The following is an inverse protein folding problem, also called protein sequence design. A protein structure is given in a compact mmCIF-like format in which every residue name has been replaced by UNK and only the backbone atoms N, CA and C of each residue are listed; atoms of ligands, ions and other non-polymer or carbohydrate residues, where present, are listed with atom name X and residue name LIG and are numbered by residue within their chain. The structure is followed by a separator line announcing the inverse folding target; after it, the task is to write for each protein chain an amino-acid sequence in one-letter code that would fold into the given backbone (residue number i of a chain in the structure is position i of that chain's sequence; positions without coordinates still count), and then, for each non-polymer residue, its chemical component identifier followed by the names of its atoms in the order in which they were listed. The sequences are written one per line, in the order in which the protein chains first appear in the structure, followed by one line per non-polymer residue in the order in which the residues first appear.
data_IF_243360041260
#
_entry.id   IF_243360041260
#
_cell.length_a   1.000
_cell.length_b   1.000
_cell.length_c   1.000
_cell.angle_alpha   90.00
_cell.angle_beta   90.00
_cell.angle_gamma   90.00
#
_symmetry.space_group_name_H-M   'P 1'
#
loop_
_entity.id
_entity.type
_entity.pdbx_description
1 polymer ?
#
# COMPACT_ATOMS: atom_id res chain seq x y z
N UNK A 1 21.31 -13.46 6.67
CA UNK A 1 21.80 -13.86 5.43
C UNK A 1 21.18 -12.99 4.81
N UNK A 2 21.92 -13.33 3.54
CA UNK A 2 22.11 -12.31 2.33
C UNK A 2 20.43 -12.12 1.60
N UNK A 3 19.88 -10.81 1.59
CA UNK A 3 18.89 -10.61 1.14
C UNK A 3 18.75 -11.14 -0.35
N UNK A 4 20.02 -11.11 -0.89
CA UNK A 4 20.38 -11.75 -2.65
C UNK A 4 20.30 -10.59 -3.88
N UNK A 5 20.07 -10.57 -4.70
CA UNK A 5 20.45 -9.89 -5.94
C UNK A 5 19.41 -8.35 -5.66
N UNK A 6 20.59 -7.59 -5.99
CA UNK A 6 19.95 -5.91 -5.92
C UNK A 6 19.20 -6.34 -7.35
N UNK A 7 18.09 -5.33 -7.20
CA UNK A 7 17.11 -5.12 -7.85
C UNK A 7 16.91 -3.79 -8.55
N UNK A 8 17.33 -3.26 -10.02
CA UNK A 8 16.30 -1.54 -10.32
C UNK A 8 14.94 -1.72 -9.91
N UNK A 9 14.52 -0.61 -10.09
CA UNK A 9 13.33 0.27 -9.63
C UNK A 9 12.03 -0.65 -10.29
N UNK A 10 12.25 -0.88 -11.65
CA UNK A 10 11.50 -1.00 -12.48
C UNK A 10 11.63 -2.69 -12.71
N UNK A 11 12.75 -3.27 -11.91
CA UNK A 11 12.76 -4.73 -11.70
C UNK A 11 11.80 -5.13 -10.30
N UNK A 12 12.06 -4.50 -9.46
CA UNK A 12 11.37 -4.45 -8.16
C UNK A 12 9.83 -4.27 -8.27
N UNK A 13 9.32 -3.24 -8.94
CA UNK A 13 8.19 -3.23 -9.03
C UNK A 13 7.37 -4.05 -10.15
N UNK A 14 7.82 -4.33 -10.54
CA UNK A 14 7.19 -5.03 -12.07
C UNK A 14 7.30 -6.69 -10.77
N UNK A 15 8.34 -7.28 -9.87
CA UNK A 15 8.33 -8.06 -9.46
C UNK A 15 7.16 -7.61 -8.61
N UNK A 16 7.16 -7.10 -8.00
CA UNK A 16 6.19 -7.10 -6.59
C UNK A 16 4.77 -6.99 -7.21
N UNK A 17 4.49 -6.20 -8.37
CA UNK A 17 3.29 -6.82 -8.75
C UNK A 17 2.81 -7.85 -9.13
N UNK A 18 3.76 -8.94 -10.10
CA UNK A 18 3.69 -10.03 -10.67
C UNK A 18 3.29 -11.35 -8.79
N UNK A 19 4.30 -10.65 -7.74
CA UNK A 19 4.18 -11.20 -6.57
C UNK A 19 2.60 -11.16 -5.96
N UNK A 20 2.36 -9.66 -6.38
CA UNK A 20 0.96 -9.78 -5.85
C UNK A 20 -0.08 -10.56 -6.46
N UNK A 21 0.02 -10.36 -7.48
CA UNK A 21 -0.86 -11.54 -8.18
C UNK A 21 -1.08 -12.73 -7.97
N UNK A 22 0.40 -13.43 -7.46
CA UNK A 22 0.05 -14.61 -6.98
C UNK A 22 -0.04 -15.04 -5.67
N UNK A 23 -0.25 -13.72 -5.11
CA UNK A 23 -0.47 -13.97 -3.58
C UNK A 23 -1.93 -13.71 -3.38
N UNK A 24 -2.62 -12.60 -3.80
CA UNK A 24 -4.13 -12.28 -3.34
C UNK A 24 -5.19 -13.35 -3.68
N UNK A 25 -6.17 -13.32 -3.20
CA UNK A 25 -7.38 -13.83 -3.48
C UNK A 25 -7.95 -13.77 -4.92
N UNK A 26 -8.31 -14.27 -5.73
CA UNK A 26 -8.64 -14.46 -6.91
C UNK A 26 -9.60 -12.66 -7.15
N UNK A 27 -10.28 -12.51 -6.30
CA UNK A 27 -11.37 -11.40 -6.35
C UNK A 27 -10.45 -10.28 -6.45
N UNK A 28 -8.85 -10.32 -5.55
CA UNK A 28 -8.34 -8.77 -5.74
C UNK A 28 -7.07 -8.71 -6.52
N UNK A 29 -7.25 -9.99 -7.66
CA UNK A 29 -5.98 -9.98 -8.75
C UNK A 29 -6.26 -9.03 -9.40
N UNK A 30 -7.36 -8.56 -9.84
CA UNK A 30 -7.75 -7.66 -10.92
C UNK A 30 -8.31 -6.12 -10.22
N UNK A 31 -6.44 -5.78 -10.24
CA UNK A 31 -6.03 -4.10 -10.24
C UNK A 31 -5.87 -3.68 -10.81
N UNK A 32 -5.46 -2.57 -11.39
CA UNK A 32 -5.15 -1.17 -11.98
C UNK A 32 -4.35 -0.58 -11.39
N UNK A 33 -2.93 -0.76 -12.19
CA UNK A 33 -1.68 -0.31 -11.70
C UNK A 33 -1.08 0.60 -12.28
N UNK A 34 -0.46 1.42 -12.16
CA UNK A 34 0.18 2.81 -12.86
C UNK A 34 2.04 2.83 -12.21
N UNK A 35 3.35 2.64 -12.29
CA UNK A 35 4.22 3.45 -11.91
C UNK A 35 4.32 4.67 -11.81
N UNK A 36 4.57 5.38 -10.45
CA UNK A 36 4.61 6.60 -10.44
C UNK A 36 5.85 7.03 -10.77
N UNK A 37 6.36 8.23 -10.85
CA UNK A 37 7.49 8.85 -11.10
C UNK A 37 8.55 8.53 -9.83
N UNK A 38 9.73 7.71 -10.12
CA UNK A 38 11.51 7.38 -9.99
C UNK A 38 10.55 5.94 -9.03
N UNK A 39 10.48 6.10 -7.67
CA UNK A 39 10.39 4.88 -6.87
C UNK A 39 9.46 4.35 -6.03
N UNK A 40 8.19 4.44 -6.87
CA UNK A 40 6.63 4.77 -6.47
C UNK A 40 5.69 3.40 -7.52
N UNK A 41 5.33 2.65 -6.93
CA UNK A 41 4.32 1.92 -7.40
C UNK A 41 2.41 2.51 -7.11
N UNK A 42 1.47 2.80 -7.99
CA UNK A 42 0.33 2.94 -6.96
C UNK A 42 -0.58 2.05 -7.89
N UNK A 43 -1.47 1.17 -7.42
CA UNK A 43 -3.11 0.60 -7.43
C UNK A 43 -4.11 0.68 -6.77
N UNK A 44 -4.63 0.19 -7.88
CA UNK A 44 -6.44 0.54 -7.34
C UNK A 44 -7.74 -0.37 -7.40
N UNK A 45 -8.59 -0.28 -7.18
CA UNK A 45 -9.50 -1.14 -7.64
C UNK A 45 -10.85 -0.07 -7.49
N UNK A 46 -10.23 0.91 -9.18
CA UNK A 46 -11.60 1.48 -9.27
C UNK A 46 -11.42 2.70 -9.09
N UNK A 47 -11.00 3.11 -7.88
CA UNK A 47 -10.93 4.11 -7.04
C UNK A 47 -9.72 4.88 -7.27
N UNK A 48 -9.24 5.46 -8.33
CA UNK A 48 -7.58 5.79 -8.51
C UNK A 48 -7.52 6.66 -7.36
N UNK A 49 -8.84 7.50 -6.53
CA UNK A 49 -8.21 8.67 -5.74
C UNK A 49 -8.04 7.87 -4.12
N UNK A 50 -8.32 6.67 -4.32
CA UNK A 50 -8.23 5.86 -2.89
C UNK A 50 -7.50 4.63 -3.49
N UNK A 51 -5.79 4.83 -3.35
CA UNK A 51 -5.00 3.86 -3.92
C UNK A 51 -4.13 2.71 -3.02
N UNK A 52 -3.47 2.24 -3.24
CA UNK A 52 -2.56 1.70 -2.48
C UNK A 52 -1.38 1.85 -3.06
N UNK A 53 -0.64 2.39 -1.95
CA UNK A 53 1.25 2.69 -2.65
C UNK A 53 2.43 1.87 -1.64
N UNK A 54 3.55 1.70 -2.81
CA UNK A 54 4.69 0.70 -2.56
C UNK A 54 5.60 2.16 -2.88
N UNK A 55 6.15 2.93 -1.31
CA UNK A 55 6.98 3.76 -2.19
C UNK A 55 8.62 4.00 -1.32
N UNK A 56 9.51 3.96 -2.01
CA UNK A 56 11.07 3.80 -1.55
C UNK A 56 11.84 5.12 -1.22
N UNK A 57 11.60 5.28 -0.33
CA UNK A 57 12.12 6.52 0.41
C UNK A 57 13.67 6.54 0.54
N UNK A 58 14.27 6.98 -0.57
CA UNK A 58 15.78 6.46 -0.59
C UNK A 58 16.53 7.59 0.27
N UNK A 59 15.98 8.45 0.75
CA UNK A 59 17.13 9.20 2.02
C UNK A 59 17.11 8.76 3.53
N UNK A 60 16.00 7.57 3.41
CA UNK A 60 15.24 7.53 4.85
C UNK A 60 15.77 6.08 5.12
N UNK A 61 16.10 5.70 3.84
CA UNK A 61 16.32 3.61 3.26
C UNK A 61 15.08 2.82 4.01
N UNK A 62 14.03 3.46 3.96
CA UNK A 62 12.83 2.69 3.85
C UNK A 62 11.68 2.69 2.76
N UNK A 63 10.90 1.33 3.01
CA UNK A 63 9.90 1.45 2.08
C UNK A 63 8.25 1.77 2.50
N UNK A 64 7.27 2.84 1.90
CA UNK A 64 6.24 2.97 2.47
C UNK A 64 5.44 1.98 1.78
N UNK A 65 4.56 1.13 2.63
CA UNK A 65 3.41 0.67 2.11
C UNK A 65 2.08 0.94 2.83
N UNK A 66 0.70 1.20 2.08
CA UNK A 66 -0.36 2.02 2.48
C UNK A 66 -1.33 1.75 1.37
N UNK A 67 -2.39 2.35 2.17
CA UNK A 67 -3.90 3.23 1.57
C UNK A 67 -3.71 4.70 1.84
N UNK A 68 -3.74 5.10 0.88
CA UNK A 68 -3.68 6.48 0.70
C UNK A 68 -5.18 6.99 0.03
N UNK A 69 -5.49 8.26 0.97
CA UNK A 69 -6.80 8.93 0.29
C UNK A 69 -6.62 10.05 -0.42
N UNK A 70 -6.33 10.31 -1.47
CA UNK A 70 -6.19 11.64 -2.25
C UNK A 70 -7.39 11.58 -3.18
N UNK A 71 -8.58 11.84 -2.45
CA UNK A 71 -9.67 12.43 -3.36
C UNK A 71 -10.10 13.79 -3.06
N UNK A 72 -11.21 14.44 -2.85
CA UNK A 72 -11.68 15.36 -2.46
C UNK A 72 -11.61 15.87 -0.80
N UNK A 73 -11.49 16.61 -0.01
CA UNK A 73 -11.57 17.00 0.96
C UNK A 73 -12.14 16.30 2.00
N UNK A 74 -13.65 15.91 1.37
CA UNK A 74 -14.89 15.84 1.99
C UNK A 74 -14.75 13.94 1.85
N UNK A 75 -14.26 13.61 0.55
CA UNK A 75 -13.71 12.05 0.80
C UNK A 75 -12.74 12.03 1.46
N UNK A 76 -11.92 12.36 1.49
CA UNK A 76 -10.77 12.06 2.51
C UNK A 76 -11.04 12.06 3.64
N UNK A 77 -11.62 12.82 4.25
CA UNK A 77 -12.35 13.24 5.73
C UNK A 77 -13.16 12.17 6.33
N UNK A 78 -14.34 11.44 4.97
CA UNK A 78 -14.81 10.63 5.20
C UNK A 78 -14.07 9.03 5.29
N UNK A 79 -13.64 8.80 4.53
CA UNK A 79 -12.67 7.93 4.68
C UNK A 79 -11.76 7.59 5.83
N UNK A 80 -10.90 8.93 6.32
CA UNK A 80 -10.25 8.73 7.76
C UNK A 80 -11.33 8.41 9.15
N UNK A 81 -12.25 8.82 8.71
CA UNK A 81 -13.29 8.72 9.59
C UNK A 81 -13.62 7.69 9.91
N UNK A 82 -14.08 6.66 9.00
CA UNK A 82 -14.15 5.56 8.28
C UNK A 82 -13.30 4.34 9.12
N UNK A 83 -12.11 4.37 8.76
CA UNK A 83 -10.67 3.76 9.00
C UNK A 83 -10.64 4.01 10.81
N UNK A 84 -10.33 5.62 11.23
CA UNK A 84 -10.53 5.69 12.29
C UNK A 84 -11.45 4.36 13.70
N UNK A 85 -12.37 4.82 12.99
CA UNK A 85 -13.35 3.94 13.48
C UNK A 85 -13.14 2.47 13.71
N UNK A 86 -12.57 1.92 12.35
CA UNK A 86 -11.99 0.65 12.82
C UNK A 86 -10.81 0.16 13.00
N UNK A 87 -10.25 0.86 13.45
CA UNK A 87 -8.45 1.05 13.75
C UNK A 87 -8.20 -0.51 14.92
N UNK A 88 -9.23 -0.72 15.49
CA UNK A 88 -9.09 -2.13 16.50
C UNK A 88 -8.83 -3.39 15.54
N UNK A 89 -9.92 -3.54 14.33
CA UNK A 89 -9.94 -4.84 13.95
C UNK A 89 -8.55 -4.37 12.62
N UNK A 90 -8.40 -3.32 12.19
CA UNK A 90 -7.26 -3.15 11.26
C UNK A 90 -6.10 -3.77 12.11
N UNK A 91 -5.91 -3.40 12.96
CA UNK A 91 -4.28 -3.26 13.80
C UNK A 91 -4.18 -5.14 14.46
N UNK A 92 -5.45 -5.75 14.68
CA UNK A 92 -5.14 -6.70 14.88
C UNK A 92 -5.02 -7.45 13.59
N UNK A 93 -5.13 -7.40 12.63
CA UNK A 93 -4.22 -8.25 11.34
C UNK A 93 -3.01 -7.04 10.47
N UNK A 94 -2.82 -6.03 11.31
CA UNK A 94 -1.58 -4.78 10.64
C UNK A 94 -1.34 -4.42 12.01
N UNK A 95 -0.60 -4.98 12.96
CA UNK A 95 -0.47 -4.62 13.82
C UNK A 95 0.80 -3.06 13.88
N UNK A 96 0.99 -2.74 13.09
CA UNK A 96 2.18 -2.34 12.62
C UNK A 96 1.35 -0.66 12.07
N UNK A 97 0.32 -0.77 11.88
CA UNK A 97 -0.24 0.38 10.51
C UNK A 97 -0.86 1.59 11.56
N UNK A 98 -0.20 2.71 10.95
CA UNK A 98 -0.52 3.91 11.24
C UNK A 98 -1.61 5.24 10.53
N UNK A 99 -2.40 5.22 10.97
CA UNK A 99 -3.84 6.09 9.75
C UNK A 99 -3.36 7.37 10.35
N UNK A 100 -2.57 8.20 9.33
CA UNK A 100 -2.18 9.86 10.05
C UNK A 100 -2.76 10.83 8.48
N UNK A 101 -2.87 12.12 8.99
CA UNK A 101 -3.22 13.03 8.12
C UNK A 101 -1.97 13.09 7.22
N UNK A 102 -2.17 13.90 5.48
CA UNK A 102 -1.10 14.06 5.28
C UNK A 102 -1.28 15.46 4.44
N UNK A 103 -0.16 15.62 3.65
CA UNK A 103 -0.20 16.86 2.99
C UNK A 103 -1.50 17.16 2.29
N UNK A 104 -1.95 18.45 1.92
CA UNK A 104 -3.16 18.83 0.79
C UNK A 104 -4.42 18.21 1.40
N UNK A 105 -4.77 18.05 2.78
CA UNK A 105 -5.66 17.94 3.11
C UNK A 105 -6.08 15.99 2.87
N UNK A 106 -4.72 15.23 2.69
CA UNK A 106 -4.83 13.67 2.12
C UNK A 106 -4.50 13.21 3.72
N UNK A 107 -5.10 11.80 3.20
CA UNK A 107 -4.29 10.89 4.53
C UNK A 107 -3.82 9.51 3.83
N UNK A 108 -3.21 8.89 5.25
CA UNK A 108 -2.80 7.53 4.73
C UNK A 108 -2.66 6.80 5.75
N UNK A 109 -3.58 5.27 5.67
CA UNK A 109 -3.08 4.24 6.50
C UNK A 109 -1.90 3.52 6.29
N UNK A 110 -0.50 3.20 6.72
CA UNK A 110 0.32 3.02 6.32
C UNK A 110 1.36 2.50 7.56
N UNK A 111 2.41 1.31 6.85
CA UNK A 111 3.64 1.42 7.67
C UNK A 111 5.08 1.31 7.03
N UNK A 112 6.28 1.40 7.69
CA UNK A 112 7.00 1.06 6.72
C UNK A 112 8.19 0.06 6.73
N UNK A 113 8.96 -0.04 5.77
CA UNK A 113 9.66 -1.66 6.62
C UNK A 113 11.30 -1.00 5.94
N UNK A 114 12.37 -1.55 6.61
CA UNK A 114 13.59 -1.06 5.86
C UNK A 114 14.03 -1.48 5.10
N UNK A 115 14.73 -0.66 4.16
CA UNK A 115 15.06 -0.90 2.46
C UNK A 115 15.87 0.22 2.41
N UNK A 116 17.53 -0.09 2.88
CA UNK A 116 18.13 0.95 2.34
C UNK A 116 18.41 0.38 1.23
N UNK A 117 18.71 -0.34 0.30
CA UNK A 117 18.62 -0.92 -1.59
C UNK A 117 17.20 -1.53 -1.75
N UNK A 118 17.04 -1.78 -2.44
CA UNK A 118 16.14 -2.41 -3.17
C UNK A 118 16.11 -3.71 -3.93
N UNK A 119 16.03 -4.96 -3.17
CA UNK A 119 16.60 -6.49 -3.55
C UNK A 119 16.11 -7.11 -3.49
N UNK A 120 15.88 -8.88 -3.46
CA UNK A 120 15.34 -9.57 -3.49
C UNK A 120 14.29 -9.85 -2.45
N UNK A 121 14.97 -9.95 -0.99
CA UNK A 121 14.42 -9.95 0.41
C UNK A 121 14.01 -9.16 0.43
N UNK A 122 13.53 -7.88 0.29
CA UNK A 122 12.70 -6.45 0.67
C UNK A 122 11.55 -6.55 -0.65
N UNK A 123 11.87 -7.44 -1.57
CA UNK A 123 10.95 -7.57 -2.52
C UNK A 123 10.16 -9.05 -1.67
N UNK A 124 10.28 -9.57 -1.33
CA UNK A 124 9.54 -10.63 -0.86
C UNK A 124 9.14 -10.36 0.71
N UNK A 125 9.19 -9.76 1.40
CA UNK A 125 8.98 -8.78 2.51
C UNK A 125 7.61 -7.52 1.90
N UNK A 126 7.99 -6.68 0.96
CA UNK A 126 6.95 -5.88 0.46
C UNK A 126 5.76 -6.38 -0.14
N UNK A 127 5.63 -7.99 -0.79
CA UNK A 127 5.07 -8.34 -1.27
C UNK A 127 4.20 -9.03 -0.27
N UNK A 128 4.44 -10.11 0.68
CA UNK A 128 3.87 -10.24 1.63
C UNK A 128 3.02 -9.49 2.67
N UNK A 129 3.53 -7.77 2.88
CA UNK A 129 2.97 -7.11 3.42
C UNK A 129 2.03 -6.05 2.80
N UNK A 130 2.28 -6.18 1.31
CA UNK A 130 1.15 -5.04 0.65
C UNK A 130 -0.37 -5.70 0.36
N UNK A 131 0.17 -7.14 0.26
CA UNK A 131 -1.13 -8.21 0.35
C UNK A 131 -1.25 -8.46 1.72
N UNK A 132 -1.41 -8.12 2.86
CA UNK A 132 -1.83 -7.87 3.76
C UNK A 132 -2.96 -7.09 3.84
N UNK A 133 -2.07 -5.57 3.86
CA UNK A 133 -2.64 -4.54 3.68
C UNK A 133 -4.41 -4.89 2.97
N UNK A 134 -3.67 -5.01 1.72
CA UNK A 134 -4.99 -5.28 0.32
C UNK A 134 -6.43 -5.87 0.99
N UNK A 135 -5.61 -7.12 1.45
CA UNK A 135 -6.83 -7.81 1.82
C UNK A 135 -7.66 -7.68 2.80
N UNK A 136 -6.82 -7.20 3.85
CA UNK A 136 -7.52 -6.51 5.18
C UNK A 136 -8.34 -5.02 4.61
N UNK A 137 -7.60 -4.44 4.06
CA UNK A 137 -8.17 -2.90 3.81
C UNK A 137 -9.32 -2.95 2.57
N UNK A 138 -9.22 -3.65 1.96
CA UNK A 138 -10.25 -3.12 0.28
C UNK A 138 -11.20 -3.65 0.90
N UNK A 139 -11.70 -4.77 1.60
CA UNK A 139 -13.14 -5.12 2.33
C UNK A 139 -13.98 -4.53 2.99
N UNK A 140 -13.20 -3.64 3.63
CA UNK A 140 -13.40 -2.53 4.41
C UNK A 140 -13.70 -1.07 3.78
N UNK A 141 -12.99 -0.81 2.47
CA UNK A 141 -13.30 0.37 1.34
C UNK A 141 -14.37 -0.06 0.91
N UNK A 142 -14.42 -1.15 0.49
CA UNK A 142 -16.09 -1.51 -0.22
C UNK A 142 -17.11 -1.17 0.20
N UNK A 143 -17.48 -1.86 1.49
CA UNK A 143 -18.34 -0.73 2.64
C UNK A 143 -18.48 0.97 2.74
N UNK A 144 -17.13 1.00 2.72
CA UNK A 144 -17.54 2.89 3.17
C UNK A 144 -18.14 3.40 1.20
N UNK A 145 -17.92 2.73 0.24
CA UNK A 145 -18.63 2.67 -0.93
C UNK A 145 -19.37 3.00 -0.92
N UNK A 146 -19.89 1.73 -0.31
CA UNK A 146 -21.71 1.65 -0.50
C UNK A 146 -23.12 2.86 0.29
N UNK A 147 -21.79 3.44 1.05
CA UNK A 147 -22.94 4.58 1.56
C UNK A 147 -22.26 5.88 1.10
#
# INVERSE_FOLDING_TARGET
LASGTLLAPGEFFSGLRKELKARLPAALRSFSSARGRGRLMKLHYGRPEFHYEAWHHTGAGRLEIGLHFEGSAVENQEAFDFFRGHMLEVKARLPRAELEPWDRGWSRLYETLPAPQLDEGVLDDAAVRMADYIATLQPLLDNLKKE
#
